data_IF_542630268605
#
_entry.id   IF_542630268605
#
_cell.length_a   1.000
_cell.length_b   1.000
_cell.length_c   1.000
_cell.angle_alpha   90.00
_cell.angle_beta   90.00
_cell.angle_gamma   90.00
#
_symmetry.space_group_name_H-M   'P 1'
#
loop_
_entity.id
_entity.type
_entity.pdbx_description
1 polymer ?
#
# COMPACT_ATOMS: atom_id res chain seq x y z
N UNK A 1 21.49 -36.30 -50.58
CA UNK A 1 21.43 -35.58 -49.57
C UNK A 1 20.71 -35.27 -48.90
N UNK A 2 20.62 -35.54 -47.01
CA UNK A 2 19.14 -35.60 -46.39
C UNK A 2 18.63 -34.38 -46.07
N UNK A 3 16.74 -34.50 -46.46
CA UNK A 3 15.86 -33.38 -45.61
C UNK A 3 16.24 -33.42 -44.20
N UNK A 4 16.25 -32.12 -44.29
CA UNK A 4 15.78 -31.43 -42.98
C UNK A 4 14.64 -31.28 -42.62
N UNK A 5 13.90 -32.31 -42.56
CA UNK A 5 12.70 -32.13 -41.37
C UNK A 5 12.62 -31.59 -40.53
N UNK A 6 13.36 -30.06 -40.01
CA UNK A 6 13.41 -29.07 -38.75
C UNK A 6 13.29 -27.66 -39.38
N UNK A 7 11.66 -27.07 -39.56
CA UNK A 7 11.41 -25.91 -39.45
C UNK A 7 12.18 -25.09 -38.48
N UNK A 8 13.10 -24.51 -38.73
CA UNK A 8 13.69 -23.21 -37.58
C UNK A 8 12.79 -22.23 -37.55
N UNK A 9 12.41 -22.00 -36.75
CA UNK A 9 11.41 -20.87 -36.06
C UNK A 9 12.52 -20.02 -35.72
N UNK A 10 12.90 -19.03 -36.63
CA UNK A 10 14.05 -17.88 -36.66
C UNK A 10 13.09 -16.28 -35.70
N UNK A 11 13.04 -16.77 -35.02
CA UNK A 11 12.57 -15.22 -33.98
C UNK A 11 13.67 -14.25 -33.67
N UNK A 12 13.73 -13.28 -33.64
CA UNK A 12 14.44 -12.30 -33.55
C UNK A 12 14.39 -12.33 -31.73
N UNK A 13 15.31 -11.93 -31.12
CA UNK A 13 15.91 -11.80 -29.69
C UNK A 13 14.96 -10.94 -28.94
N UNK A 14 14.54 -11.76 -27.60
CA UNK A 14 15.26 -12.14 -26.47
C UNK A 14 15.48 -13.74 -26.73
N UNK A 15 16.15 -14.38 -26.67
CA UNK A 15 16.57 -15.58 -26.07
C UNK A 15 16.89 -16.00 -24.95
N UNK A 16 16.43 -15.27 -23.46
CA UNK A 16 16.38 -15.20 -22.26
C UNK A 16 15.43 -16.06 -21.84
N UNK A 17 15.74 -17.42 -21.77
CA UNK A 17 14.90 -18.19 -21.00
C UNK A 17 15.88 -18.20 -19.90
N UNK A 18 15.36 -17.94 -18.71
CA UNK A 18 15.58 -18.15 -17.37
C UNK A 18 15.77 -16.59 -16.39
N UNK A 19 14.62 -15.80 -15.90
CA UNK A 19 14.06 -15.08 -15.39
C UNK A 19 13.04 -15.54 -14.78
N UNK A 20 12.36 -14.78 -13.13
CA UNK A 20 11.75 -15.45 -12.69
C UNK A 20 10.40 -14.36 -13.35
N UNK A 21 9.25 -15.31 -13.49
CA UNK A 21 8.54 -14.64 -14.22
C UNK A 21 7.57 -13.75 -13.77
N UNK A 22 7.07 -12.21 -14.11
CA UNK A 22 6.39 -11.57 -13.56
C UNK A 22 5.30 -11.87 -12.56
N UNK A 23 4.36 -12.91 -12.75
CA UNK A 23 3.66 -13.68 -12.11
C UNK A 23 4.29 -14.21 -10.87
N UNK A 24 5.68 -14.85 -11.02
CA UNK A 24 6.34 -15.48 -9.49
C UNK A 24 6.88 -14.04 -8.64
N UNK A 25 7.55 -12.52 -9.08
CA UNK A 25 7.44 -11.84 -8.78
C UNK A 25 6.69 -11.07 -8.12
N UNK A 26 5.62 -10.95 -8.59
CA UNK A 26 3.88 -10.36 -8.34
C UNK A 26 3.65 -11.53 -7.24
N UNK A 27 3.24 -12.12 -6.86
CA UNK A 27 2.88 -13.06 -6.03
C UNK A 27 4.04 -13.52 -4.92
N UNK A 28 5.34 -13.08 -5.29
CA UNK A 28 6.13 -12.78 -4.19
C UNK A 28 5.81 -11.50 -3.01
N UNK A 29 5.54 -10.41 -3.39
CA UNK A 29 5.10 -9.29 -3.34
C UNK A 29 4.12 -9.66 -2.62
N UNK A 30 2.99 -10.35 -2.61
CA UNK A 30 1.92 -10.93 -1.67
C UNK A 30 2.23 -11.53 -0.81
N UNK A 31 3.14 -12.05 -1.15
CA UNK A 31 3.43 -12.86 0.59
C UNK A 31 4.21 -12.37 1.01
N UNK A 32 5.04 -11.54 0.61
CA UNK A 32 6.08 -10.74 1.40
C UNK A 32 4.51 -9.60 2.50
N UNK A 33 3.73 -9.19 1.73
CA UNK A 33 2.77 -7.74 2.22
C UNK A 33 2.04 -8.83 3.32
N UNK A 34 1.25 -10.17 3.17
CA UNK A 34 0.86 -10.85 3.88
C UNK A 34 1.05 -10.72 5.19
N UNK A 35 1.93 -10.79 5.99
CA UNK A 35 2.23 -10.65 7.30
C UNK A 35 1.61 -9.55 8.02
N UNK A 36 2.03 -8.55 7.49
CA UNK A 36 1.58 -6.94 7.33
C UNK A 36 0.02 -6.95 7.87
N UNK A 37 -0.66 -7.10 6.12
CA UNK A 37 -2.14 -7.45 6.32
C UNK A 37 -2.56 -7.93 7.44
N UNK A 38 -2.22 -9.00 7.45
CA UNK A 38 -2.84 -9.90 8.85
C UNK A 38 -2.53 -8.79 9.74
N UNK A 39 -1.26 -8.72 10.45
CA UNK A 39 -1.31 -7.47 11.44
C UNK A 39 -2.31 -6.48 11.37
N UNK A 40 -2.47 -5.63 10.34
CA UNK A 40 -3.17 -4.75 10.23
C UNK A 40 -4.78 -5.49 10.10
N UNK A 41 -5.38 -6.43 10.01
CA UNK A 41 -6.65 -7.23 10.12
C UNK A 41 -6.80 -6.96 11.66
N UNK A 42 -5.73 -7.78 12.29
CA UNK A 42 -5.51 -7.89 13.87
C UNK A 42 -6.18 -6.33 14.33
N UNK A 43 -5.26 -5.59 14.29
CA UNK A 43 -5.07 -4.04 14.74
C UNK A 43 -6.90 -3.39 14.58
N UNK A 44 -7.23 -3.44 13.48
CA UNK A 44 -8.12 -2.59 12.96
C UNK A 44 -9.36 -3.28 12.55
N UNK A 45 -9.48 -4.48 12.84
CA UNK A 45 -10.55 -5.64 12.56
C UNK A 45 -11.32 -5.20 11.44
N UNK A 46 -12.65 -5.35 11.05
CA UNK A 46 -13.49 -5.70 10.20
C UNK A 46 -13.69 -4.67 8.99
N UNK A 47 -13.23 -3.45 9.53
CA UNK A 47 -12.92 -2.17 8.84
C UNK A 47 -12.07 -2.07 7.73
N UNK A 48 -11.27 -2.45 8.27
CA UNK A 48 -9.63 -3.15 7.71
C UNK A 48 -10.05 -4.07 6.60
N UNK A 49 -10.17 -5.44 6.79
CA UNK A 49 -10.36 -6.09 5.87
C UNK A 49 -11.72 -5.86 5.12
N UNK A 50 -12.61 -5.00 5.19
CA UNK A 50 -13.28 -4.59 4.43
C UNK A 50 -12.76 -3.22 3.19
N UNK A 51 -12.25 -2.52 3.86
CA UNK A 51 -11.19 -1.60 3.06
C UNK A 51 -10.43 -2.01 1.85
N UNK A 52 -9.23 -3.17 2.69
CA UNK A 52 -8.25 -3.65 1.77
C UNK A 52 -9.13 -5.06 0.56
N UNK A 53 -9.97 -5.57 0.94
CA UNK A 53 -10.65 -6.60 0.12
C UNK A 53 -11.77 -5.99 -0.61
N UNK A 54 -12.38 -4.79 -0.56
CA UNK A 54 -13.03 -3.85 -1.36
C UNK A 54 -11.45 -3.10 -2.28
N UNK A 55 -10.79 -2.68 -2.04
CA UNK A 55 -9.72 -1.82 -2.53
C UNK A 55 -9.05 -3.23 -4.18
N UNK A 56 -9.18 -4.34 -3.13
CA UNK A 56 -8.44 -5.43 -4.07
C UNK A 56 -9.46 -5.50 -5.14
N UNK A 57 -11.02 -6.07 -5.00
CA UNK A 57 -11.55 -6.24 -5.74
C UNK A 57 -12.13 -5.45 -7.13
N UNK A 58 -11.65 -3.99 -6.33
CA UNK A 58 -12.29 -2.90 -7.28
C UNK A 58 -10.85 -2.62 -8.33
N UNK A 59 -9.57 -2.92 -7.85
CA UNK A 59 -8.88 -2.59 -9.10
C UNK A 59 -8.82 -3.96 -9.52
N UNK A 60 -8.81 -5.15 -9.50
CA UNK A 60 -9.35 -6.08 -10.19
C UNK A 60 -10.35 -5.93 -11.38
N UNK A 61 -11.57 -5.47 -10.35
CA UNK A 61 -13.01 -5.28 -11.67
C UNK A 61 -12.56 -4.11 -12.67
N UNK A 62 -11.85 -3.03 -12.19
CA UNK A 62 -10.95 -2.09 -13.05
C UNK A 62 -10.63 -2.49 -14.21
N UNK A 63 -9.43 -2.98 -13.83
CA UNK A 63 -8.94 -3.65 -15.18
C UNK A 63 -9.36 -4.69 -16.14
N UNK A 64 -10.34 -5.60 -15.47
CA UNK A 64 -10.66 -6.72 -15.98
C UNK A 64 -12.05 -5.56 -16.71
N UNK A 65 -12.99 -4.58 -16.75
CA UNK A 65 -13.56 -3.97 -17.05
C UNK A 65 -13.00 -3.18 -18.33
N UNK A 66 -11.94 -2.47 -18.66
CA UNK A 66 -11.21 -1.92 -19.09
C UNK A 66 -10.33 -2.49 -20.11
N UNK A 67 -9.90 -3.88 -19.45
CA UNK A 67 -9.43 -4.87 -21.10
C UNK A 67 -10.71 -4.98 -21.70
N UNK A 68 -11.75 -5.53 -21.32
CA UNK A 68 -12.94 -5.58 -22.19
C UNK A 68 -13.63 -5.04 -23.14
N UNK A 69 -13.31 -3.58 -22.20
CA UNK A 69 -13.67 -2.33 -23.34
C UNK A 69 -12.85 -2.01 -24.30
N UNK A 70 -11.50 -2.53 -24.25
CA UNK A 70 -10.25 -1.58 -25.31
C UNK A 70 -9.96 -3.46 -25.87
N UNK A 71 -11.11 -4.42 -25.84
CA UNK A 71 -10.99 -5.83 -26.72
C UNK A 71 -9.59 -5.96 -26.21
N UNK A 72 -8.91 -5.75 -25.04
CA UNK A 72 -7.76 -7.04 -24.92
C UNK A 72 -7.92 -7.93 -24.00
N UNK A 73 -7.13 -9.35 -24.08
CA UNK A 73 -7.53 -9.76 -23.42
C UNK A 73 -7.21 -9.92 -21.54
N UNK A 74 -8.35 -10.31 -21.27
CA UNK A 74 -7.93 -10.14 -19.69
C UNK A 74 -6.48 -10.35 -18.82
N UNK A 75 -6.26 -9.52 -18.10
CA UNK A 75 -4.65 -9.60 -17.25
C UNK A 75 -4.80 -10.13 -16.05
N UNK A 76 -6.05 -11.11 -16.07
CA UNK A 76 -6.05 -11.33 -14.21
C UNK A 76 -5.13 -11.88 -13.78
N UNK A 77 -4.22 -12.89 -14.57
CA UNK A 77 -3.46 -13.98 -14.08
C UNK A 77 -2.20 -13.29 -13.57
N UNK A 78 -1.59 -12.52 -13.93
CA UNK A 78 -0.11 -11.19 -13.83
C UNK A 78 -0.18 -10.87 -12.17
N UNK A 79 -1.15 -11.15 -11.24
CA UNK A 79 -1.22 -10.59 -10.26
C UNK A 79 -1.10 -8.98 -9.76
N UNK A 80 -0.87 -8.27 -11.20
CA UNK A 80 -0.67 -6.62 -10.55
C UNK A 80 -1.87 -5.70 -10.46
N UNK A 81 -2.83 -6.34 -11.00
CA UNK A 81 -4.01 -5.68 -10.43
C UNK A 81 -4.19 -5.77 -8.63
N UNK A 82 -3.92 -7.31 -8.41
CA UNK A 82 -4.12 -7.49 -6.71
C UNK A 82 -3.22 -6.88 -5.87
N UNK A 83 -2.02 -6.86 -6.33
CA UNK A 83 -0.89 -6.20 -5.72
C UNK A 83 -0.87 -4.86 -5.43
N UNK A 84 -1.55 -3.79 -6.97
CA UNK A 84 -1.72 -2.84 -6.76
C UNK A 84 -3.25 -2.61 -5.60
N UNK A 85 -4.31 -2.97 -5.43
CA UNK A 85 -4.96 -2.95 -4.95
C UNK A 85 -5.05 -3.39 -3.24
N UNK A 86 -3.76 -4.48 -3.27
CA UNK A 86 -3.55 -4.36 -1.59
C UNK A 86 -2.74 -3.12 -1.03
N UNK A 87 -1.68 -3.09 -2.50
CA UNK A 87 -0.90 -1.64 -1.54
C UNK A 87 -1.55 -0.40 -1.71
N UNK A 88 -2.79 -0.04 -2.42
CA UNK A 88 -3.30 1.00 -2.27
C UNK A 88 -4.37 0.68 -0.66
N UNK A 89 -5.17 -0.34 -0.53
CA UNK A 89 -5.86 -0.33 0.20
C UNK A 89 -4.73 -0.26 1.88
N UNK A 90 -3.79 -0.93 1.64
CA UNK A 90 -3.06 -1.06 3.05
C UNK A 90 -2.59 0.43 2.98
N UNK A 91 -2.59 1.80 2.22
CA UNK A 91 -2.17 2.93 2.13
C UNK A 91 -3.65 3.71 2.93
N UNK A 92 -4.58 3.06 3.24
CA UNK A 92 -5.41 3.91 3.33
C UNK A 92 -6.01 3.72 5.04
N UNK A 93 -6.87 5.05 5.48
CA UNK A 93 -7.48 4.45 6.48
C UNK A 93 -8.32 3.47 6.62
N UNK A 94 -8.53 3.06 7.81
CA UNK A 94 -9.79 1.48 8.03
C UNK A 94 -11.01 1.85 8.07
N UNK A 95 -10.90 2.98 7.86
CA UNK A 95 -12.74 3.83 8.56
C UNK A 95 -12.83 4.81 7.20
N UNK A 96 -12.45 4.59 6.09
CA UNK A 96 -12.62 5.49 4.87
C UNK A 96 -13.84 4.69 4.48
N UNK A 97 -14.31 5.66 3.68
CA UNK A 97 -16.05 5.22 2.97
C UNK A 97 -15.60 4.64 1.66
N UNK A 98 -16.64 3.44 1.66
CA UNK A 98 -16.36 2.11 0.93
C UNK A 98 -16.14 2.73 -0.69
N UNK A 99 -17.11 3.62 -0.87
CA UNK A 99 -17.13 4.49 -1.82
C UNK A 99 -16.35 5.37 -2.75
N UNK A 100 -15.43 5.88 -1.73
CA UNK A 100 -13.88 6.72 -1.94
C UNK A 100 -12.82 5.42 -2.42
N UNK A 101 -13.32 4.26 -1.52
CA UNK A 101 -12.04 3.27 -1.58
C UNK A 101 -12.55 2.83 -3.18
N UNK A 102 -13.21 2.96 -3.78
CA UNK A 102 -13.68 2.01 -5.06
C UNK A 102 -13.38 3.21 -6.17
N UNK A 103 -13.18 4.60 -5.92
CA UNK A 103 -13.09 5.83 -6.66
C UNK A 103 -11.55 5.45 -7.25
N UNK A 104 -11.00 5.69 -5.93
CA UNK A 104 -9.65 5.74 -5.73
C UNK A 104 -8.60 4.70 -6.42
N UNK A 105 -9.56 3.73 -6.23
CA UNK A 105 -8.97 1.98 -7.15
C UNK A 105 -9.14 2.19 -8.53
N UNK A 106 -10.48 3.10 -9.55
CA UNK A 106 -10.74 3.39 -10.42
C UNK A 106 -9.65 4.69 -11.34
N UNK A 107 -9.29 5.05 -10.30
CA UNK A 107 -8.42 6.05 -10.31
C UNK A 107 -7.11 5.40 -10.99
N UNK A 108 -6.63 4.87 -10.16
CA UNK A 108 -5.33 4.27 -10.01
C UNK A 108 -5.16 3.13 -11.29
N UNK A 109 -6.13 2.62 -11.32
CA UNK A 109 -5.94 1.25 -12.40
C UNK A 109 -6.61 2.03 -14.01
N UNK A 110 -7.21 2.69 -13.64
CA UNK A 110 -7.74 3.70 -15.49
C UNK A 110 -6.75 4.54 -15.55
N UNK A 111 -6.52 5.39 -14.73
CA UNK A 111 -5.61 6.76 -15.36
C UNK A 111 -3.95 6.41 -14.97
N UNK A 112 -3.69 5.91 -14.34
CA UNK A 112 -2.24 5.85 -14.27
C UNK A 112 -2.11 4.25 -14.30
N UNK A 113 -2.48 3.51 -14.89
CA UNK A 113 -1.69 1.72 -15.51
C UNK A 113 -2.59 1.70 -16.52
N UNK A 114 -4.22 1.55 -16.96
CA UNK A 114 -4.40 1.51 -18.50
C UNK A 114 -4.07 2.89 -19.17
N UNK A 115 -4.11 4.00 -19.17
CA UNK A 115 -3.75 4.60 -19.96
C UNK A 115 -2.26 4.96 -20.42
N UNK A 116 -1.28 4.58 -19.50
CA UNK A 116 0.06 4.51 -20.13
C UNK A 116 0.42 3.16 -20.42
N UNK A 117 -0.31 2.24 -21.20
CA UNK A 117 0.08 1.12 -21.58
C UNK A 117 -0.16 -0.35 -20.90
N UNK A 118 -0.42 -0.08 -19.30
CA UNK A 118 -0.53 -1.53 -18.72
C UNK A 118 0.90 -1.53 -18.00
N UNK A 119 1.06 -2.99 -18.03
CA UNK A 119 2.25 -3.43 -17.32
C UNK A 119 3.56 -3.49 -17.66
N UNK A 120 4.61 -2.64 -16.89
CA UNK A 120 5.68 -2.12 -17.62
C UNK A 120 5.97 -0.89 -17.41
N UNK A 121 4.99 -0.15 -18.09
CA UNK A 121 4.52 1.30 -18.67
C UNK A 121 4.59 2.34 -17.74
N UNK A 122 4.03 2.07 -16.44
CA UNK A 122 3.64 3.06 -15.58
C UNK A 122 4.50 3.91 -15.02
N UNK A 123 5.19 5.03 -15.33
CA UNK A 123 5.48 6.20 -15.25
C UNK A 123 5.47 6.54 -13.47
N UNK A 124 4.75 6.22 -13.13
CA UNK A 124 4.12 6.42 -11.54
C UNK A 124 3.55 5.14 -10.72
N UNK A 125 3.54 4.94 -9.20
CA UNK A 125 3.29 3.86 -9.20
C UNK A 125 1.43 4.07 -8.53
N UNK A 126 0.89 3.20 -9.84
CA UNK A 126 -0.80 3.58 -9.65
C UNK A 126 -1.31 3.31 -8.61
N UNK A 127 -0.49 2.47 -7.20
CA UNK A 127 -1.86 2.64 -5.65
C UNK A 127 -1.56 3.75 -4.85
N UNK A 128 -0.26 4.61 -5.62
CA UNK A 128 -0.09 5.92 -4.58
C UNK A 128 -0.36 7.02 -5.00
N UNK A 129 -0.46 6.83 -6.30
CA UNK A 129 -1.43 7.87 -7.53
C UNK A 129 -3.29 8.06 -6.95
N UNK A 130 -3.45 6.78 -6.56
CA UNK A 130 -5.08 6.61 -6.59
C UNK A 130 -5.07 7.09 -4.90
N UNK A 131 -4.12 7.02 -3.86
CA UNK A 131 -4.07 7.57 -2.48
C UNK A 131 -4.08 8.89 -2.74
N UNK A 132 -3.30 9.51 -3.65
CA UNK A 132 -2.60 11.18 -3.83
C UNK A 132 -4.02 11.78 -4.03
N UNK A 133 -4.27 11.30 -5.01
CA UNK A 133 -6.21 12.29 -5.55
C UNK A 133 -6.98 12.29 -4.63
N UNK A 134 -7.23 10.85 -3.88
CA UNK A 134 -8.21 11.08 -2.57
C UNK A 134 -7.79 12.06 -1.63
N UNK A 135 -6.23 11.94 -1.44
CA UNK A 135 -5.81 12.58 -0.50
C UNK A 135 -6.27 13.92 -1.08
N UNK A 136 -5.83 15.14 -2.08
CA UNK A 136 -6.42 16.13 -2.66
C UNK A 136 -7.82 16.13 -2.35
N UNK A 137 -8.76 14.93 -3.01
CA UNK A 137 -9.83 15.59 -2.64
C UNK A 137 -11.11 15.29 -1.58
N UNK A 138 -10.75 14.54 -0.93
CA UNK A 138 -10.82 14.17 0.54
C UNK A 138 -10.32 14.31 1.92
N UNK A 139 -9.65 14.84 2.49
CA UNK A 139 -8.10 15.32 3.00
C UNK A 139 -8.98 14.76 4.25
N UNK A 140 -9.67 15.19 4.93
CA UNK A 140 -10.75 15.01 6.22
C UNK A 140 -10.70 13.37 6.49
N UNK A 141 -11.51 12.61 5.67
CA UNK A 141 -11.55 11.54 5.35
C UNK A 141 -10.14 10.76 5.43
N UNK A 142 -9.32 10.86 4.87
CA UNK A 142 -8.25 10.39 5.00
C UNK A 142 -6.95 11.02 5.74
N UNK A 143 -7.35 11.61 6.82
CA UNK A 143 -6.79 12.03 8.17
C UNK A 143 -7.69 11.72 9.58
N UNK A 144 -8.39 11.16 8.89
CA UNK A 144 -9.50 10.35 10.43
C UNK A 144 -9.05 9.02 10.53
N UNK A 145 -8.80 9.08 11.97
CA UNK A 145 -7.98 7.28 12.14
C UNK A 145 -8.96 6.70 13.58
N UNK A 146 -9.44 5.68 13.18
CA UNK A 146 -9.98 5.20 14.53
C UNK A 146 -9.46 4.86 15.67
N UNK A 147 -9.97 5.05 16.51
CA UNK A 147 -9.39 4.15 18.14
C UNK A 147 -9.34 3.00 17.71
N UNK A 148 -8.14 1.89 18.12
CA UNK A 148 -8.26 0.37 17.88
C UNK A 148 -8.65 0.16 19.50
N UNK A 149 -10.21 -0.18 19.37
CA UNK A 149 -10.59 -0.95 20.23
C UNK A 149 -10.88 -2.28 20.44
N UNK A 150 -11.21 -2.74 21.63
CA UNK A 150 -11.95 -4.08 21.85
C UNK A 150 -12.95 -4.70 21.28
N UNK A 151 -13.91 -3.78 20.74
CA UNK A 151 -14.97 -3.91 20.04
C UNK A 151 -14.44 -4.05 18.20
N UNK A 152 -13.65 -4.19 17.85
CA UNK A 152 -12.67 -3.89 16.43
C UNK A 152 -13.68 -5.18 15.49
N UNK A 153 -13.87 -6.25 15.89
CA UNK A 153 -14.42 -7.09 15.18
C UNK A 153 -15.87 -7.55 15.31
N UNK A 154 -16.28 -6.86 16.06
CA UNK A 154 -17.66 -6.78 16.56
C UNK A 154 -18.85 -5.83 15.96
N UNK A 155 -18.21 -4.65 15.71
CA UNK A 155 -18.98 -3.51 15.20
C UNK A 155 -17.97 -2.98 14.57
N UNK A 156 -18.95 -2.23 12.97
CA UNK A 156 -18.15 -1.63 12.18
C UNK A 156 -18.60 -0.10 12.28
N UNK A 157 -17.45 0.69 11.96
CA UNK A 157 -17.37 2.41 12.33
C UNK A 157 -18.72 2.34 11.50
N UNK A 158 -19.64 3.37 11.52
CA UNK A 158 -20.51 4.19 10.72
C UNK A 158 -20.18 5.10 9.55
N UNK A 159 -18.94 5.25 9.72
CA UNK A 159 -18.24 5.88 8.42
C UNK A 159 -18.04 5.37 6.94
N UNK A 160 -18.01 3.50 7.50
CA UNK A 160 -17.54 2.69 6.60
C UNK A 160 -18.34 2.60 5.22
N UNK A 161 -19.93 2.63 5.83
CA UNK A 161 -21.01 2.57 5.11
C UNK A 161 -21.74 3.75 4.73
N UNK A 162 -21.24 4.80 5.00
CA UNK A 162 -21.85 6.11 4.87
C UNK A 162 -22.06 6.69 3.03
N UNK A 163 -22.88 6.61 2.97
CA UNK A 163 -23.25 6.68 1.61
C UNK A 163 -22.61 7.88 0.54
N UNK A 164 -22.50 7.98 -0.63
CA UNK A 164 -21.98 8.75 -1.40
C UNK A 164 -22.50 10.20 -1.19
N UNK A 165 -22.03 11.48 -1.28
CA UNK A 165 -22.28 12.79 -0.64
C UNK A 165 -22.99 12.87 0.83
N UNK A 166 -23.17 12.13 1.66
CA UNK A 166 -23.06 12.17 3.13
C UNK A 166 -22.08 12.26 3.81
N UNK A 167 -22.38 13.09 4.84
CA UNK A 167 -21.26 13.57 5.75
C UNK A 167 -20.96 12.28 6.73
N UNK A 168 -19.64 11.79 7.12
CA UNK A 168 -19.45 10.25 7.59
C UNK A 168 -19.15 10.61 8.77
N UNK A 169 -20.14 9.87 9.96
CA UNK A 169 -19.81 10.00 11.22
C UNK A 169 -19.04 9.26 11.89
N UNK A 170 -18.02 9.71 12.39
CA UNK A 170 -16.95 8.44 13.28
C UNK A 170 -17.38 8.37 14.67
N UNK A 171 -17.23 7.42 14.71
CA UNK A 171 -17.70 7.06 16.64
C UNK A 171 -16.26 6.55 16.74
N UNK A 172 -15.80 7.62 17.94
CA UNK A 172 -14.48 7.61 18.55
C UNK A 172 -13.32 7.57 17.88
N UNK A 173 -12.65 8.83 17.43
CA UNK A 173 -11.45 9.45 16.77
C UNK A 173 -10.34 9.40 17.49
N UNK A 174 -9.29 8.76 17.30
CA UNK A 174 -8.14 8.72 17.47
C UNK A 174 -7.66 9.98 16.89
N UNK A 175 -7.72 11.37 17.37
CA UNK A 175 -7.32 12.13 16.56
C UNK A 175 -6.02 12.00 15.70
N UNK A 176 -5.09 11.68 16.79
CA UNK A 176 -3.38 11.87 16.22
C UNK A 176 -2.61 10.33 16.14
N UNK A 177 -2.72 10.07 14.86
CA UNK A 177 -0.88 9.43 14.18
C UNK A 177 0.06 9.99 15.40
N UNK A 178 0.84 8.85 16.05
CA UNK A 178 1.75 8.70 16.39
C UNK A 178 3.07 10.90 16.13
N UNK A 179 2.72 10.63 14.81
CA UNK A 179 3.51 12.01 14.22
C UNK A 179 3.03 13.14 14.11
N UNK A 180 1.71 13.08 14.32
CA UNK A 180 1.00 14.03 14.30
C UNK A 180 0.66 14.65 15.81
N UNK A 181 0.86 13.67 16.67
CA UNK A 181 0.38 13.87 18.29
C UNK A 181 1.91 14.50 18.80
N UNK A 182 3.26 14.17 18.64
CA UNK A 182 4.20 14.71 18.36
C UNK A 182 4.59 16.09 17.88
N UNK A 183 3.59 16.60 16.50
CA UNK A 183 3.56 17.42 15.46
C UNK A 183 2.89 18.72 16.60
N UNK A 184 1.70 18.26 17.21
CA UNK A 184 0.52 19.32 17.69
C UNK A 184 0.72 19.24 19.37
N UNK A 185 1.22 17.91 19.79
CA UNK A 185 0.88 18.23 21.49
C UNK A 185 2.28 17.84 21.86
N UNK A 186 3.33 17.62 21.26
CA UNK A 186 4.56 16.95 21.45
C UNK A 186 4.47 16.06 22.36
N UNK A 187 3.69 15.06 22.12
CA UNK A 187 4.05 13.68 23.10
C UNK A 187 4.49 12.66 21.90
N UNK A 188 5.45 12.02 22.70
CA UNK A 188 5.97 10.80 22.48
C UNK A 188 5.43 9.57 22.30
N UNK A 189 4.97 8.82 21.64
CA UNK A 189 4.80 7.41 21.45
C UNK A 189 6.03 6.53 21.88
N UNK A 190 6.00 5.52 22.50
CA UNK A 190 7.00 4.50 23.07
C UNK A 190 7.77 4.00 21.82
N UNK A 191 8.91 3.78 21.68
CA UNK A 191 9.12 3.27 20.33
C UNK A 191 8.96 1.80 20.12
N UNK A 192 8.79 1.11 21.20
CA UNK A 192 7.86 -0.31 21.12
C UNK A 192 7.17 -0.84 20.90
N UNK A 193 5.89 0.30 20.87
CA UNK A 193 4.63 0.53 20.16
C UNK A 193 3.98 0.79 19.04
N UNK A 194 5.50 1.95 18.47
CA UNK A 194 5.81 1.95 17.16
C UNK A 194 6.34 0.67 16.26
N UNK A 195 7.03 0.06 16.68
CA UNK A 195 7.59 -1.28 16.47
C UNK A 195 6.65 -2.25 15.79
N UNK A 196 6.22 -2.45 17.12
CA UNK A 196 5.07 -3.87 16.87
C UNK A 196 4.13 -3.24 16.51
N UNK A 197 3.51 -2.20 16.47
CA UNK A 197 2.43 -1.83 15.62
C UNK A 197 0.77 -1.31 16.42
N UNK A 198 0.74 -1.26 17.83
CA UNK A 198 -0.26 -0.51 18.69
C UNK A 198 -0.41 0.50 18.38
N UNK A 199 0.00 1.09 17.21
CA UNK A 199 -0.79 2.75 16.75
C UNK A 199 -1.77 2.98 16.13
N UNK A 200 -2.68 4.10 16.05
CA UNK A 200 -3.11 4.86 15.15
C UNK A 200 -2.15 5.32 13.57
N UNK A 201 -2.51 4.39 12.49
CA UNK A 201 -1.93 5.20 11.27
C UNK A 201 -2.89 4.34 10.22
N UNK A 202 -2.52 4.26 8.91
CA UNK A 202 -3.13 3.58 7.77
C UNK A 202 -2.86 1.76 8.11
N UNK A 203 -3.55 1.30 7.65
CA UNK A 203 -3.80 -0.25 7.66
C UNK A 203 -2.28 -1.08 7.85
N UNK A 204 -1.46 -0.72 6.42
CA UNK A 204 -0.17 -1.55 6.57
C UNK A 204 1.08 -0.78 7.15
N UNK A 205 1.48 0.25 7.38
CA UNK A 205 2.20 0.98 8.15
C UNK A 205 2.48 0.92 9.31
N UNK A 206 1.49 0.48 10.22
CA UNK A 206 1.88 0.44 11.60
C UNK A 206 2.93 -0.43 12.28
N UNK A 207 2.94 -1.86 11.56
CA UNK A 207 3.34 -2.90 12.09
C UNK A 207 5.28 -2.43 11.57
N UNK A 208 6.04 -1.83 11.68
CA UNK A 208 7.26 -1.45 10.92
C UNK A 208 7.97 -2.78 11.10
N UNK A 209 8.05 -3.92 12.17
CA UNK A 209 8.71 -4.51 12.12
C UNK A 209 8.34 -5.98 11.16
N UNK A 210 7.44 -5.72 11.00
CA UNK A 210 6.55 -6.73 9.41
C UNK A 210 6.69 -6.27 8.15
N UNK A 211 6.88 -4.83 8.12
CA UNK A 211 7.15 -4.11 6.80
C UNK A 211 8.72 -4.82 6.50
N UNK A 212 9.71 -4.72 7.46
CA UNK A 212 10.98 -4.70 7.42
C UNK A 212 11.24 -6.42 6.85
N UNK A 213 10.67 -7.59 7.72
CA UNK A 213 10.44 -8.61 7.40
C UNK A 213 10.59 -8.93 6.04
N UNK A 214 8.84 -8.62 5.51
CA UNK A 214 8.58 -8.45 4.11
C UNK A 214 9.61 -7.63 3.40
N UNK A 215 10.60 -6.65 3.57
CA UNK A 215 11.66 -6.10 2.46
C UNK A 215 12.61 -6.76 2.63
N UNK A 216 12.89 -7.35 3.71
CA UNK A 216 14.28 -8.49 3.99
C UNK A 216 13.93 -9.34 3.07
N UNK A 217 12.69 -10.26 3.17
CA UNK A 217 12.71 -11.06 2.22
C UNK A 217 12.10 -10.91 0.72
N UNK A 218 11.57 -10.16 0.23
CA UNK A 218 12.17 -9.18 -0.98
C UNK A 218 13.61 -8.91 -1.52
N UNK A 219 14.08 -8.49 -0.46
CA UNK A 219 15.67 -8.39 -0.72
C UNK A 219 16.55 -9.50 -1.16
N UNK A 220 16.21 -10.58 0.06
CA UNK A 220 17.06 -11.73 -0.18
C UNK A 220 16.61 -12.52 -1.48
N UNK A 221 15.88 -12.53 -2.33
CA UNK A 221 15.60 -12.86 -3.42
C UNK A 221 15.87 -12.48 -4.98
N UNK A 222 16.28 -11.45 -4.58
CA UNK A 222 16.59 -10.32 -5.28
C UNK A 222 15.38 -9.18 -6.12
N UNK A 223 14.00 -9.51 -5.83
CA UNK A 223 13.04 -8.93 -6.24
C UNK A 223 13.17 -7.39 -6.06
N UNK A 224 13.73 -6.95 -4.73
CA UNK A 224 13.78 -5.54 -4.66
C UNK A 224 15.20 -5.15 -4.50
N UNK A 225 15.53 -3.37 -4.82
CA UNK A 225 16.98 -3.25 -5.21
C UNK A 225 16.87 -2.65 -3.65
N UNK A 226 17.79 -3.14 -2.85
CA UNK A 226 17.93 -2.98 -1.12
C UNK A 226 18.93 -0.90 -1.30
N UNK A 227 19.75 -0.88 -1.98
CA UNK A 227 20.08 0.33 -2.50
C UNK A 227 19.25 1.48 -2.16
N UNK A 228 17.50 1.64 -2.99
CA UNK A 228 16.98 2.53 -2.84
C UNK A 228 16.30 2.65 -1.31
N UNK A 229 16.11 1.09 -1.10
CA UNK A 229 15.22 0.95 0.58
C UNK A 229 16.71 1.80 1.46
N UNK A 230 17.77 1.21 1.26
CA UNK A 230 18.53 1.57 2.05
C UNK A 230 18.76 3.30 2.09
N UNK A 231 18.94 4.32 1.15
CA UNK A 231 19.64 5.25 0.55
C UNK A 231 18.26 6.39 1.54
N UNK A 232 16.71 5.80 1.45
CA UNK A 232 16.00 6.16 1.44
C UNK A 232 15.61 6.58 3.07
N UNK A 233 15.73 5.30 3.72
CA UNK A 233 15.69 5.60 5.34
C UNK A 233 17.10 5.91 5.86
N UNK A 234 18.51 5.66 5.33
CA UNK A 234 19.83 6.55 5.24
C UNK A 234 19.37 8.00 5.42
N UNK A 235 19.19 8.70 4.59
CA UNK A 235 18.64 9.74 4.19
C UNK A 235 17.59 10.34 5.42
N UNK A 236 16.67 9.53 5.73
CA UNK A 236 16.00 10.45 6.46
C UNK A 236 16.30 9.91 8.32
N UNK A 237 17.21 8.72 8.31
CA UNK A 237 18.09 8.88 9.39
C UNK A 237 18.95 9.93 9.73
N UNK A 238 19.86 10.28 8.69
CA UNK A 238 21.13 11.09 8.70
C UNK A 238 19.89 12.88 9.51
N UNK A 239 19.25 12.90 8.14
CA UNK A 239 18.50 14.64 8.24
C UNK A 239 17.69 14.70 9.99
N UNK A 240 17.15 13.46 10.23
CA UNK A 240 16.33 13.78 11.68
C UNK A 240 17.49 13.75 12.82
N UNK A 241 18.40 13.30 12.81
CA UNK A 241 19.91 13.40 13.66
C UNK A 241 20.54 14.76 13.80
N UNK A 242 20.49 15.13 12.50
CA UNK A 242 21.12 16.41 12.73
C UNK A 242 20.04 17.62 13.07
N UNK A 243 18.83 17.77 12.64
CA UNK A 243 17.84 18.52 13.36
C UNK A 243 17.45 18.04 14.44
N UNK A 244 17.37 17.01 15.05
CA UNK A 244 17.34 16.53 16.08
C UNK A 244 18.86 16.97 17.14
N UNK A 245 19.74 16.82 17.05
CA UNK A 245 21.20 17.41 18.01
C UNK A 245 20.78 19.21 17.59
N UNK A 246 20.34 19.97 16.77
CA UNK A 246 20.00 21.20 16.58
C UNK A 246 18.96 21.47 17.70
N UNK A 247 17.93 20.76 17.92
CA UNK A 247 16.75 21.14 18.43
C UNK A 247 16.06 19.80 18.91
N UNK A 248 16.45 19.38 19.90
CA UNK A 248 15.41 17.96 20.30
C UNK A 248 14.08 18.20 20.72
N UNK A 249 13.79 19.52 21.56
CA UNK A 249 12.52 19.77 21.53
C UNK A 249 11.73 20.08 20.64
N UNK A 250 12.08 20.69 19.37
CA UNK A 250 11.10 20.97 17.97
C UNK A 250 11.59 19.91 16.82
N UNK A 251 12.71 19.12 16.88
CA UNK A 251 12.70 17.79 15.95
C UNK A 251 12.64 16.61 16.77
N UNK A 252 12.03 15.32 16.12
CA UNK A 252 11.83 14.27 16.70
C UNK A 252 13.15 13.11 16.56
N UNK A 253 13.41 12.56 17.37
CA UNK A 253 14.77 11.86 17.40
C UNK A 253 14.37 10.66 15.82
N UNK A 254 15.63 10.29 15.01
CA UNK A 254 15.53 9.11 14.05
C UNK A 254 14.98 8.26 14.52
N UNK A 255 14.84 7.30 15.19
CA UNK A 255 14.23 6.30 15.46
C UNK A 255 12.62 6.60 15.61
N UNK A 256 12.26 7.31 16.37
CA UNK A 256 10.47 7.38 16.19
C UNK A 256 10.67 8.04 15.08
N UNK A 257 11.27 8.60 13.47
CA UNK A 257 10.73 9.55 12.48
C UNK A 257 10.77 7.78 11.52
N UNK A 258 11.86 6.98 11.35
CA UNK A 258 11.67 6.24 10.96
C UNK A 258 10.77 5.09 11.36
N UNK A 259 10.03 4.78 12.70
CA UNK A 259 9.13 4.12 12.74
C UNK A 259 7.35 4.72 13.45
N UNK A 260 7.26 6.18 12.86
CA UNK A 260 5.63 6.86 13.36
C UNK A 260 5.01 7.04 11.89
N UNK A 261 5.54 5.88 10.76
CA UNK A 261 4.51 6.35 9.56
C UNK A 261 5.17 5.27 8.85
#
# INVERSE_FOLDING_TARGET
MKHLSKTLEIRTSPHIASGASTDSIMFNVVLALLPATLAGFYWFGLAAIITVTIAMISCVMTEHLLCVWMGRPTTYRDWSAAVTGLLYGLTLPPSLPVWMTVLGAVIAIGVTKTLFGGLGSNCFNPALVGRALLQAAFPTALTSWPVVGSQRFSSLPSSTLTFPFCQPIYDGLSGATPLSKWKFDRETTELFDLFVGSVSGSIGETSALLILVGGIYLSLRRMMNWRITLAILGTVFVCSSVLNGMDPARYAGPGFMLMSG
#
